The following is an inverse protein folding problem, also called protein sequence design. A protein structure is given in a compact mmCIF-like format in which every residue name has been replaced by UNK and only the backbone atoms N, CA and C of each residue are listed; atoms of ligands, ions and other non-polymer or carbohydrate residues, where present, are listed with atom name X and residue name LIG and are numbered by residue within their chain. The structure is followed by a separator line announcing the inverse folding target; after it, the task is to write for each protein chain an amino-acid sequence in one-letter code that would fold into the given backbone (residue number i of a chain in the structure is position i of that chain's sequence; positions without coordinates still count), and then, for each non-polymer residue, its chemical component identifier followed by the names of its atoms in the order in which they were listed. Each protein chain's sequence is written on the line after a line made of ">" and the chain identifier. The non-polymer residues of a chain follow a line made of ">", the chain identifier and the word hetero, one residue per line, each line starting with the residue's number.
data_IF_804302247943
#
_entry.id   IF_804302247943
#
_cell.length_a   1.000
_cell.length_b   1.000
_cell.length_c   1.000
_cell.angle_alpha   90.00
_cell.angle_beta   90.00
_cell.angle_gamma   90.00
#
_symmetry.space_group_name_H-M   'P 1'
#
loop_
_entity.id
_entity.type
_entity.pdbx_description
1 polymer ?
#
# COMPACT_ATOMS: atom_id res chain seq x y z
N UNK A 1 22.54 -7.36 40.34
CA UNK A 1 21.68 -6.25 39.90
C UNK A 1 22.00 -6.80 38.24
N UNK A 2 21.10 -7.49 36.99
CA UNK A 2 21.69 -6.98 35.73
C UNK A 2 21.28 -5.88 35.37
N UNK A 3 21.86 -5.13 34.54
CA UNK A 3 21.92 -4.59 33.94
C UNK A 3 20.83 -4.07 33.25
N UNK A 4 19.72 -4.16 32.92
CA UNK A 4 18.43 -4.08 32.22
C UNK A 4 19.40 -3.33 30.93
N UNK A 5 19.86 -3.71 29.33
CA UNK A 5 20.00 -2.80 28.44
C UNK A 5 19.15 -2.21 28.36
N UNK A 6 18.54 -1.32 28.63
CA UNK A 6 17.57 -0.22 28.42
C UNK A 6 17.90 0.56 27.10
N UNK A 7 18.96 0.51 27.18
CA UNK A 7 19.02 1.59 25.15
C UNK A 7 18.81 0.93 24.20
N UNK A 8 18.88 -0.85 24.28
CA UNK A 8 18.95 -1.59 23.25
C UNK A 8 17.17 -1.36 22.78
N UNK A 9 16.18 -1.22 23.63
CA UNK A 9 15.10 -1.46 23.81
C UNK A 9 14.38 -0.05 23.41
N UNK A 10 15.19 1.32 23.63
CA UNK A 10 14.60 2.21 23.32
C UNK A 10 15.46 2.42 21.80
N UNK A 11 16.20 1.87 21.45
CA UNK A 11 16.33 1.74 19.76
C UNK A 11 15.49 1.22 19.13
N UNK A 12 15.00 -0.17 19.55
CA UNK A 12 13.98 -0.33 19.26
C UNK A 12 12.48 0.44 18.82
N UNK A 13 12.05 1.30 19.98
CA UNK A 13 11.03 2.16 19.88
C UNK A 13 11.25 3.25 18.81
N UNK A 14 12.57 3.58 18.53
CA UNK A 14 13.33 4.67 17.43
C UNK A 14 12.75 4.12 16.16
N UNK A 15 13.47 3.13 15.70
CA UNK A 15 13.12 2.36 14.71
C UNK A 15 12.52 1.93 14.15
N UNK A 16 11.09 1.55 14.92
CA UNK A 16 9.57 1.38 15.37
C UNK A 16 9.31 2.09 14.58
N UNK A 17 9.01 3.62 15.42
CA UNK A 17 8.50 5.14 14.92
C UNK A 17 8.87 4.89 13.34
N UNK A 18 10.23 5.05 13.25
CA UNK A 18 10.52 5.50 11.51
C UNK A 18 9.69 4.53 10.92
N UNK A 19 9.88 3.04 10.99
CA UNK A 19 8.97 1.95 10.46
C UNK A 19 7.47 2.56 10.34
N UNK A 20 7.02 2.63 10.99
CA UNK A 20 5.72 3.38 11.22
C UNK A 20 5.41 4.70 10.13
N UNK A 21 5.97 5.78 10.08
CA UNK A 21 5.93 7.01 9.09
C UNK A 21 6.58 5.94 8.36
N UNK A 22 6.90 5.60 7.42
CA UNK A 22 7.68 4.85 6.43
C UNK A 22 6.23 4.11 5.51
N UNK A 23 5.39 3.28 6.57
CA UNK A 23 4.78 2.23 6.34
C UNK A 23 3.13 3.72 5.73
N UNK A 24 2.97 4.25 6.56
CA UNK A 24 1.46 5.24 7.02
C UNK A 24 2.03 6.39 5.40
N UNK A 25 3.72 6.54 5.17
CA UNK A 25 3.77 7.29 3.85
C UNK A 25 3.61 6.50 2.61
N UNK A 26 3.95 5.65 2.89
CA UNK A 26 3.47 4.55 1.69
C UNK A 26 2.12 4.22 1.45
N UNK A 27 1.26 4.17 2.28
CA UNK A 27 -0.10 4.13 2.00
C UNK A 27 -0.87 5.36 1.27
N UNK A 28 -0.05 6.69 2.12
CA UNK A 28 -1.40 7.71 1.99
C UNK A 28 -0.25 8.46 0.07
N UNK A 29 0.23 7.70 0.03
CA UNK A 29 1.01 8.62 -1.27
C UNK A 29 0.92 8.31 -2.70
N UNK A 30 0.42 8.56 -3.72
CA UNK A 30 0.11 8.34 -4.75
C UNK A 30 1.72 8.16 -5.52
N UNK A 31 2.15 7.28 -5.27
CA UNK A 31 3.62 6.52 -6.17
C UNK A 31 3.61 5.38 -5.97
N UNK A 32 3.09 4.26 -6.08
CA UNK A 32 3.17 2.79 -6.26
C UNK A 32 3.82 2.17 -7.36
N UNK A 33 3.00 2.90 -8.72
CA UNK A 33 3.05 3.21 -10.17
C UNK A 33 3.63 4.20 -10.48
N UNK A 34 4.56 4.08 -11.59
CA UNK A 34 4.80 5.40 -12.18
C UNK A 34 4.99 5.13 -13.80
N UNK A 35 4.44 5.35 -14.78
CA UNK A 35 4.36 5.17 -16.65
C UNK A 35 4.61 6.36 -17.03
N UNK A 36 4.76 6.38 -18.61
CA UNK A 36 4.49 7.39 -19.68
C UNK A 36 3.22 6.46 -20.44
N UNK A 37 3.02 7.68 -21.11
CA UNK A 37 1.81 7.05 -22.19
C UNK A 37 2.13 7.71 -23.36
N UNK A 38 2.51 6.77 -24.42
CA UNK A 38 2.98 7.65 -26.01
C UNK A 38 1.91 7.55 -26.67
N UNK A 39 1.49 8.69 -27.86
CA UNK A 39 0.30 8.79 -28.35
C UNK A 39 1.30 9.55 -29.22
N UNK A 40 0.73 9.32 -30.86
CA UNK A 40 2.10 9.68 -31.98
C UNK A 40 1.78 11.47 -32.24
N UNK A 41 0.16 11.96 -31.76
CA UNK A 41 0.41 13.15 -32.43
C UNK A 41 -0.02 13.89 -31.25
N UNK A 42 0.42 13.72 -30.07
CA UNK A 42 0.49 14.54 -28.57
C UNK A 42 1.61 15.24 -28.86
N UNK A 43 1.80 16.66 -28.30
CA UNK A 43 2.72 17.49 -28.16
C UNK A 43 3.93 16.58 -27.28
N UNK A 44 3.85 15.88 -26.14
CA UNK A 44 5.14 14.65 -25.49
C UNK A 44 4.04 13.77 -25.20
N UNK A 45 5.08 13.04 -24.59
CA UNK A 45 4.37 11.77 -23.49
C UNK A 45 3.56 12.17 -22.54
N UNK A 46 2.58 11.69 -21.93
CA UNK A 46 1.50 11.62 -20.95
C UNK A 46 2.49 11.36 -19.65
N UNK A 47 2.20 11.98 -18.75
CA UNK A 47 2.62 11.16 -17.34
C UNK A 47 1.52 10.99 -16.32
N UNK A 48 2.14 9.69 -15.66
CA UNK A 48 0.47 8.72 -15.09
C UNK A 48 1.71 7.81 -13.65
N UNK A 49 0.92 8.70 -12.82
CA UNK A 49 1.15 7.89 -11.59
C UNK A 49 0.32 7.71 -10.49
N UNK A 50 -0.05 6.48 -9.58
CA UNK A 50 -0.86 6.50 -8.73
C UNK A 50 -0.42 5.48 -7.71
N UNK A 51 -1.15 5.19 -6.41
CA UNK A 51 -0.88 4.77 -5.74
C UNK A 51 -1.90 3.42 -5.46
N UNK A 52 -2.28 3.46 -4.00
CA UNK A 52 -3.15 2.32 -4.05
C UNK A 52 -4.91 2.65 -3.67
N UNK A 53 -4.78 4.18 -4.11
CA UNK A 53 -6.28 4.82 -3.97
C UNK A 53 -6.51 5.78 -4.67
N UNK A 54 -5.77 6.59 -5.25
CA UNK A 54 -5.68 7.56 -5.51
C UNK A 54 -4.32 8.15 -6.50
N UNK A 55 -4.50 9.08 -7.53
CA UNK A 55 -3.25 8.86 -8.51
C UNK A 55 -3.70 10.53 -9.46
N UNK A 56 -2.62 10.66 -10.09
CA UNK A 56 -2.76 11.55 -10.80
C UNK A 56 -2.27 11.54 -12.52
N UNK A 57 -3.00 12.08 -13.75
CA UNK A 57 -2.72 11.89 -14.96
C UNK A 57 -1.99 13.50 -15.27
N UNK A 58 -1.30 13.44 -15.63
CA UNK A 58 -0.68 14.47 -16.86
C UNK A 58 -1.00 14.54 -18.15
N UNK A 59 -1.96 15.09 -18.84
CA UNK A 59 -2.00 14.40 -20.60
C UNK A 59 -1.11 15.57 -21.20
N UNK A 60 -0.53 15.37 -22.03
CA UNK A 60 0.53 16.35 -22.74
C UNK A 60 0.06 16.41 -24.44
N UNK A 61 -1.35 16.03 -24.79
CA UNK A 61 -2.15 15.98 -26.04
C UNK A 61 -1.66 17.17 -26.38
N UNK A 62 -2.03 18.27 -26.22
CA UNK A 62 -2.35 19.87 -26.24
C UNK A 62 -1.35 20.06 -26.20
N UNK A 63 0.05 21.90 -26.88
CA UNK A 63 0.21 22.33 -26.40
C UNK A 63 0.83 23.07 -24.41
N UNK A 64 -1.00 22.73 -24.06
CA UNK A 64 -1.03 22.64 -22.64
C UNK A 64 -1.56 21.78 -22.04
N UNK A 65 -0.28 21.63 -20.83
CA UNK A 65 -0.42 20.18 -19.99
C UNK A 65 -2.17 20.13 -19.38
N UNK A 66 -2.67 19.01 -19.75
CA UNK A 66 -4.17 18.88 -18.53
C UNK A 66 -3.75 18.13 -17.82
N UNK A 67 -4.33 18.44 -16.32
CA UNK A 67 -4.28 17.46 -14.75
C UNK A 67 -5.31 16.72 -14.35
N UNK A 68 -5.74 15.94 -14.36
CA UNK A 68 -6.34 15.22 -14.13
C UNK A 68 -6.46 14.17 -12.44
N UNK A 69 -7.29 14.55 -11.90
CA UNK A 69 -6.93 13.50 -10.28
C UNK A 69 -7.24 11.86 -10.83
N UNK A 70 -6.70 11.03 -10.79
CA UNK A 70 -7.51 9.63 -10.81
C UNK A 70 -8.00 8.46 -9.38
N UNK A 71 -8.76 8.11 -9.27
CA UNK A 71 -9.14 7.76 -8.37
C UNK A 71 -9.60 6.05 -8.44
N UNK A 72 -9.14 4.96 -7.63
CA UNK A 72 -9.56 3.96 -8.15
C UNK A 72 -10.96 3.35 -7.69
N UNK A 73 -11.89 2.74 -8.68
CA UNK A 73 -13.23 2.55 -8.66
C UNK A 73 -13.47 0.64 -8.77
N UNK A 74 -13.84 0.36 -7.97
CA UNK A 74 -13.75 -1.28 -7.86
C UNK A 74 -15.48 -1.43 -8.18
N UNK A 75 -16.10 -2.82 -8.75
CA UNK A 75 -17.05 -3.19 -9.18
C UNK A 75 -16.59 -4.19 -8.36
N UNK A 76 -16.91 -4.77 -7.01
CA UNK A 76 -16.83 -6.29 -5.91
C UNK A 76 -17.74 -7.32 -7.00
N UNK A 77 -18.81 -6.63 -7.28
CA UNK A 77 -19.73 -7.91 -7.96
C UNK A 77 -19.01 -8.73 -9.21
N UNK A 78 -18.16 -7.79 -9.99
CA UNK A 78 -17.27 -8.39 -10.92
C UNK A 78 -15.72 -8.30 -11.01
N UNK A 79 -15.36 -8.20 -9.78
CA UNK A 79 -13.73 -8.78 -9.47
C UNK A 79 -13.05 -7.75 -9.85
N UNK A 80 -13.54 -6.71 -10.95
CA UNK A 80 -12.98 -5.53 -11.48
C UNK A 80 -12.71 -4.40 -10.85
N UNK A 81 -11.49 -3.37 -10.86
CA UNK A 81 -11.21 -2.46 -10.79
C UNK A 81 -10.78 -1.40 -11.76
N UNK A 82 -10.54 -0.17 -11.88
CA UNK A 82 -9.98 0.88 -12.79
C UNK A 82 -10.06 2.18 -12.28
N UNK A 83 -8.99 2.75 -12.70
CA UNK A 83 -8.84 3.85 -12.19
C UNK A 83 -9.46 5.15 -13.26
N UNK A 84 -10.28 5.48 -12.52
CA UNK A 84 -11.58 6.81 -13.12
C UNK A 84 -10.97 8.26 -12.83
N UNK A 85 -11.19 9.36 -13.64
CA UNK A 85 -10.95 10.71 -13.37
C UNK A 85 -12.59 11.43 -13.31
N UNK A 86 -13.64 10.71 -13.39
CA UNK A 86 -15.15 11.28 -12.76
C UNK A 86 -14.74 11.79 -11.60
N UNK A 87 -15.79 12.81 -11.06
CA UNK A 87 -15.70 13.18 -10.10
C UNK A 87 -16.62 12.68 -9.21
N UNK A 88 -17.74 12.59 -9.72
CA UNK A 88 -18.84 11.39 -8.89
C UNK A 88 -18.39 9.93 -8.62
N UNK A 89 -19.16 9.35 -7.04
CA UNK A 89 -18.48 8.03 -7.35
C UNK A 89 -19.64 7.43 -8.35
N UNK A 90 -20.89 7.79 -8.39
CA UNK A 90 -21.57 6.71 -9.56
C UNK A 90 -21.05 6.88 -10.90
N UNK A 91 -20.90 7.85 -11.27
CA UNK A 91 -20.37 8.08 -12.58
C UNK A 91 -19.16 7.49 -13.00
N UNK A 92 -18.26 7.28 -12.24
CA UNK A 92 -17.22 6.45 -12.17
C UNK A 92 -17.09 4.87 -12.21
N UNK A 93 -18.45 4.21 -11.28
CA UNK A 93 -19.12 2.94 -11.21
C UNK A 93 -19.40 2.69 -12.51
N UNK A 94 -20.47 3.94 -12.82
CA UNK A 94 -21.01 3.29 -14.29
C UNK A 94 -19.90 3.20 -15.74
N UNK A 95 -19.16 4.59 -15.18
CA UNK A 95 -17.70 3.98 -16.71
C UNK A 95 -17.13 3.21 -16.50
N UNK A 96 -16.50 2.23 -15.25
CA UNK A 96 -16.01 0.44 -15.01
C UNK A 96 -16.91 0.44 -15.64
N UNK A 97 -18.18 -0.28 -15.35
CA UNK A 97 -19.46 -0.98 -15.68
C UNK A 97 -18.98 -0.68 -17.02
N UNK A 98 -19.29 0.34 -18.03
CA UNK A 98 -19.32 0.20 -19.45
C UNK A 98 -18.14 -0.49 -20.27
N UNK A 99 -17.06 0.10 -19.82
CA UNK A 99 -15.73 -0.44 -20.02
C UNK A 99 -15.37 -1.82 -19.93
N UNK A 100 -16.33 -2.47 -19.03
CA UNK A 100 -16.59 -3.96 -18.51
C UNK A 100 -17.06 -4.18 -20.00
N UNK A 101 -17.82 -3.69 -20.47
CA UNK A 101 -18.96 -3.92 -21.35
C UNK A 101 -18.52 -3.65 -22.80
N UNK A 102 -17.03 -2.95 -23.07
CA UNK A 102 -16.44 -2.50 -23.87
C UNK A 102 -17.26 -1.59 -24.70
N UNK A 103 -17.48 -0.22 -24.31
CA UNK A 103 -17.99 0.76 -24.45
C UNK A 103 -16.84 1.48 -24.60
N UNK A 104 -16.70 2.59 -25.43
CA UNK A 104 -16.22 3.84 -24.60
C UNK A 104 -16.05 4.69 -23.56
N UNK A 105 -15.10 5.33 -22.95
CA UNK A 105 -15.29 5.66 -21.75
C UNK A 105 -15.84 6.90 -21.95
N UNK A 106 -15.95 7.93 -21.15
CA UNK A 106 -16.66 9.06 -20.69
C UNK A 106 -15.78 10.32 -20.58
N UNK A 107 -15.62 11.35 -21.56
CA UNK A 107 -14.55 12.08 -21.14
C UNK A 107 -14.44 12.73 -20.01
N UNK A 108 -13.15 12.84 -18.95
CA UNK A 108 -12.91 13.44 -18.24
C UNK A 108 -13.51 14.94 -17.98
N UNK A 109 -14.36 15.20 -16.92
CA UNK A 109 -15.02 16.71 -16.71
C UNK A 109 -13.00 17.65 -16.78
N UNK A 110 -13.21 18.68 -17.69
CA UNK A 110 -12.14 19.61 -17.61
C UNK A 110 -12.83 20.54 -17.00
N UNK A 111 -11.73 21.09 -15.73
CA UNK A 111 -12.08 22.31 -15.34
C UNK A 111 -11.98 23.89 -15.39
N UNK A 112 -12.56 23.94 -16.86
CA UNK A 112 -12.09 25.05 -17.14
C UNK A 112 -13.46 25.04 -18.47
N UNK A 113 -14.21 25.87 -17.88
CA UNK A 113 -15.79 26.54 -18.62
C UNK A 113 -16.89 25.30 -18.68
N UNK A 114 -18.00 26.32 -17.78
CA UNK A 114 -19.49 25.46 -17.81
C UNK A 114 -19.63 25.49 -19.58
N UNK A 115 -20.11 24.01 -19.97
CA UNK A 115 -20.78 23.57 -20.93
C UNK A 115 -21.87 24.29 -20.57
N UNK A 116 -22.70 24.89 -21.37
CA UNK A 116 -24.18 24.88 -21.67
C UNK A 116 -24.49 23.31 -21.87
N UNK A 117 -25.84 22.93 -21.54
CA UNK A 117 -26.08 21.66 -21.96
C UNK A 117 -26.87 22.06 -23.37
N UNK A 118 -25.76 21.41 -24.19
CA UNK A 118 -25.77 21.17 -25.70
C UNK A 118 -26.19 19.92 -26.09
N UNK A 119 -27.50 19.80 -25.77
CA UNK A 119 -28.83 18.27 -26.13
C UNK A 119 -28.46 18.24 -27.57
N UNK A 120 -27.67 17.75 -28.18
CA UNK A 120 -27.07 16.75 -28.95
C UNK A 120 -28.21 15.77 -28.70
N UNK A 121 -29.22 15.58 -29.29
CA UNK A 121 -29.91 14.46 -29.40
C UNK A 121 -29.65 14.17 -30.78
N UNK A 122 -28.57 12.97 -30.30
CA UNK A 122 -28.53 11.67 -31.13
C UNK A 122 -29.52 11.10 -30.97
N UNK A 123 -30.41 11.12 -32.20
CA UNK A 123 -31.38 10.18 -32.90
C UNK A 123 -31.25 8.20 -32.12
N UNK A 124 -31.96 7.70 -31.35
CA UNK A 124 -31.70 6.37 -30.73
C UNK A 124 -30.86 5.95 -32.56
N UNK A 125 -29.58 5.25 -32.54
CA UNK A 125 -29.09 4.53 -33.72
C UNK A 125 -29.97 3.65 -33.52
N UNK A 126 -30.84 3.33 -34.33
CA UNK A 126 -31.71 1.62 -34.36
C UNK A 126 -30.74 1.02 -34.62
N UNK A 127 -30.18 -0.02 -33.51
CA UNK A 127 -29.43 -0.92 -33.45
C UNK A 127 -30.01 -2.39 -34.59
N UNK A 128 -30.15 -3.06 -35.08
CA UNK A 128 -30.72 -3.99 -35.05
C UNK A 128 -30.43 -5.11 -33.69
N UNK A 129 -31.33 -5.32 -33.32
CA UNK A 129 -31.23 -6.50 -32.12
C UNK A 129 -31.25 -7.82 -32.91
N UNK A 130 -29.83 -7.68 -33.16
CA UNK A 130 -28.93 -9.20 -33.27
C UNK A 130 -27.80 -9.60 -32.99
N UNK A 131 -27.80 -10.36 -31.63
CA UNK A 131 -27.07 -11.34 -31.47
C UNK A 131 -26.89 -11.28 -30.04
N UNK A 132 -27.87 -12.02 -29.17
CA UNK A 132 -26.93 -12.10 -27.78
C UNK A 132 -25.43 -13.43 -28.40
N UNK A 133 -24.66 -12.14 -28.47
CA UNK A 133 -23.08 -12.49 -28.08
C UNK A 133 -23.30 -12.53 -26.73
N UNK A 134 -22.88 -14.14 -25.94
CA UNK A 134 -21.88 -14.06 -25.03
C UNK A 134 -21.19 -13.74 -25.10
N UNK A 135 -20.76 -12.26 -24.79
CA UNK A 135 -18.98 -11.57 -24.70
C UNK A 135 -18.61 -12.23 -23.79
N UNK A 136 -17.73 -13.12 -24.33
CA UNK A 136 -16.52 -13.04 -23.34
C UNK A 136 -16.02 -11.85 -22.40
N UNK A 137 -16.51 -11.19 -21.94
CA UNK A 137 -16.05 -10.27 -21.01
C UNK A 137 -14.09 -10.61 -20.57
N UNK A 138 -13.35 -9.80 -21.78
CA UNK A 138 -12.30 -9.79 -21.26
C UNK A 138 -11.57 -9.03 -20.18
N UNK A 139 -11.44 -9.29 -18.91
CA UNK A 139 -10.74 -8.92 -17.53
C UNK A 139 -9.71 -8.67 -16.87
N UNK A 140 -8.50 -9.45 -18.37
CA UNK A 140 -7.32 -9.19 -18.31
C UNK A 140 -6.43 -7.93 -18.03
N UNK A 141 -7.16 -7.29 -18.46
CA UNK A 141 -6.66 -5.88 -18.51
C UNK A 141 -6.69 -4.92 -17.17
N UNK A 142 -7.73 -5.32 -16.59
CA UNK A 142 -8.64 -4.52 -15.07
C UNK A 142 -7.62 -5.17 -13.87
N UNK A 143 -7.43 -4.23 -13.20
CA UNK A 143 -7.27 -4.61 -11.52
C UNK A 143 -8.00 -6.04 -10.98
N UNK A 144 -7.41 -6.62 -10.79
CA UNK A 144 -8.16 -7.66 -9.81
C UNK A 144 -8.32 -7.06 -8.33
N UNK A 145 -9.70 -7.31 -8.01
CA UNK A 145 -10.17 -6.50 -6.83
C UNK A 145 -10.03 -7.51 -5.42
N UNK A 146 -9.72 -9.11 -5.44
CA UNK A 146 -8.90 -9.34 -4.54
C UNK A 146 -7.88 -9.22 -4.24
N UNK A 147 -6.62 -9.52 -4.83
CA UNK A 147 -5.24 -8.77 -5.26
C UNK A 147 -5.22 -7.39 -4.25
N UNK A 148 -5.89 -6.53 -4.75
CA UNK A 148 -5.69 -5.35 -4.48
C UNK A 148 -6.08 -5.04 -2.84
N UNK A 149 -7.51 -5.38 -2.57
CA UNK A 149 -8.23 -5.44 -1.45
C UNK A 149 -7.08 -6.46 -0.57
N UNK A 150 -6.49 -7.59 -0.83
CA UNK A 150 -5.25 -8.03 0.06
C UNK A 150 -4.54 -7.48 -0.05
N UNK A 151 -3.72 -6.21 -0.72
CA UNK A 151 -3.36 -5.86 -0.38
C UNK A 151 -3.08 -4.40 0.62
N UNK A 152 -4.14 -3.71 0.42
CA UNK A 152 -5.07 -3.24 1.55
C UNK A 152 -4.94 -3.53 2.95
N UNK A 153 -5.28 -4.89 3.04
CA UNK A 153 -5.33 -5.55 4.02
C UNK A 153 -4.27 -5.56 4.47
N UNK A 154 -2.94 -6.04 3.86
CA UNK A 154 -1.92 -6.64 4.31
C UNK A 154 -0.84 -5.31 4.82
N UNK A 155 -1.48 -4.26 4.64
CA UNK A 155 -0.50 -3.47 4.52
C UNK A 155 -0.99 -2.57 5.90
N UNK A 156 -2.41 -2.69 6.06
CA UNK A 156 -3.12 -2.20 7.70
C UNK A 156 -3.08 -3.36 8.75
N UNK A 157 -3.03 -4.29 8.68
CA UNK A 157 -2.41 -5.20 9.62
C UNK A 157 -1.06 -4.80 9.76
N UNK A 158 0.38 -4.48 8.95
CA UNK A 158 1.44 -4.01 9.06
C UNK A 158 1.20 -2.79 9.97
N UNK A 159 0.35 -1.43 9.79
CA UNK A 159 0.54 -0.33 10.14
C UNK A 159 -0.11 -0.91 11.56
N UNK A 160 -0.47 -1.17 12.09
CA UNK A 160 -1.48 -1.40 13.28
C UNK A 160 -0.29 -1.98 14.29
N UNK A 161 0.56 -2.86 13.66
CA UNK A 161 1.11 -3.89 14.31
C UNK A 161 2.63 -3.38 14.29
N UNK A 162 3.31 -2.38 13.57
CA UNK A 162 4.09 -1.38 13.93
C UNK A 162 3.66 -0.51 14.79
N UNK A 163 2.50 0.06 15.25
CA UNK A 163 2.12 1.01 15.87
C UNK A 163 2.43 0.31 17.44
N UNK A 164 1.88 -1.02 17.75
CA UNK A 164 1.56 -1.89 18.84
C UNK A 164 3.10 -1.79 19.28
N UNK A 165 3.78 -2.18 18.08
CA UNK A 165 5.56 -2.38 18.77
C UNK A 165 6.07 -0.88 19.03
N UNK A 166 5.61 0.00 18.40
CA UNK A 166 6.28 1.46 19.02
C UNK A 166 5.60 1.67 20.31
N UNK A 167 3.94 1.20 20.46
CA UNK A 167 4.06 1.97 22.23
C UNK A 167 3.98 0.71 22.92
N UNK A 168 4.27 -0.55 22.57
CA UNK A 168 5.27 -1.77 23.56
C UNK A 168 6.43 -1.38 23.72
N UNK A 169 7.54 -0.93 22.85
CA UNK A 169 8.55 -0.83 23.50
C UNK A 169 8.82 0.48 23.98
N UNK A 170 8.04 1.35 24.07
CA UNK A 170 8.35 2.53 25.13
C UNK A 170 7.61 2.01 26.27
N UNK A 171 6.55 1.63 26.44
CA UNK A 171 6.05 0.76 27.55
C UNK A 171 7.13 -0.05 28.24
N UNK A 172 7.65 -0.83 27.62
CA UNK A 172 8.75 -1.77 28.31
C UNK A 172 9.70 -0.61 28.56
N UNK A 173 10.72 0.03 28.01
CA UNK A 173 11.16 0.98 28.71
C UNK A 173 10.82 1.60 29.58
N UNK A 174 9.73 2.18 30.06
CA UNK A 174 9.48 2.75 31.06
C UNK A 174 8.65 1.57 32.14
N UNK A 175 8.16 0.87 32.09
CA UNK A 175 7.38 0.10 33.17
C UNK A 175 7.75 -1.39 33.32
N UNK A 176 8.46 -1.72 32.67
CA UNK A 176 9.15 -3.39 32.80
C UNK A 176 7.98 -4.15 33.09
N UNK A 177 6.98 -4.22 31.99
CA UNK A 177 6.31 -5.40 33.00
C UNK A 177 6.26 -6.73 32.65
N UNK A 178 5.89 -7.46 33.14
CA UNK A 178 6.05 -9.27 33.75
C UNK A 178 5.53 -9.71 32.65
N UNK A 179 3.83 -9.55 32.04
CA UNK A 179 3.32 -10.12 31.07
C UNK A 179 3.78 -10.55 29.92
N UNK A 180 3.77 -11.90 29.36
CA UNK A 180 4.58 -12.06 28.41
C UNK A 180 4.46 -11.21 27.21
N UNK A 181 3.17 -10.61 26.99
CA UNK A 181 2.70 -10.18 25.58
C UNK A 181 3.32 -8.89 25.99
N UNK A 182 3.29 -8.13 27.32
CA UNK A 182 3.46 -6.84 27.08
C UNK A 182 5.28 -6.65 27.49
N UNK A 183 5.86 -7.85 27.43
CA UNK A 183 6.90 -7.85 27.58
C UNK A 183 7.65 -7.75 26.89
N UNK A 184 9.12 -7.94 25.92
CA UNK A 184 10.20 -8.00 25.51
C UNK A 184 9.80 -9.53 24.31
N UNK A 185 9.15 -10.35 24.84
CA UNK A 185 8.74 -11.83 24.16
C UNK A 185 7.38 -11.47 23.21
N UNK A 186 6.76 -10.23 23.54
CA UNK A 186 5.77 -9.67 22.57
C UNK A 186 6.52 -8.90 21.26
N UNK A 187 7.30 -8.28 21.93
CA UNK A 187 7.99 -7.21 21.01
C UNK A 187 8.75 -7.73 19.39
N UNK A 188 8.81 -9.14 19.84
CA UNK A 188 9.10 -10.47 18.76
C UNK A 188 8.39 -10.71 17.83
N UNK A 189 6.96 -10.86 18.55
CA UNK A 189 5.98 -11.35 17.54
C UNK A 189 5.39 -10.05 17.17
N UNK A 190 5.14 -8.93 17.55
CA UNK A 190 4.73 -7.77 17.16
C UNK A 190 5.17 -7.54 15.27
N UNK A 191 6.48 -7.49 15.74
CA UNK A 191 7.90 -7.24 14.17
C UNK A 191 7.65 -8.21 13.75
N UNK A 192 7.35 -9.44 13.72
CA UNK A 192 7.68 -10.74 13.43
C UNK A 192 6.68 -10.47 12.36
N UNK A 193 5.14 -10.00 12.56
CA UNK A 193 3.79 -10.08 12.37
C UNK A 193 3.60 -8.43 11.46
N UNK A 194 4.90 -7.31 11.47
CA UNK A 194 4.46 -6.37 10.70
C UNK A 194 5.77 -6.45 9.59
N UNK A 195 6.71 -7.26 9.62
CA UNK A 195 7.77 -7.78 8.80
C UNK A 195 6.66 -8.54 8.02
N UNK A 196 5.84 -9.85 8.33
CA UNK A 196 5.49 -11.03 7.25
C UNK A 196 4.29 -10.25 6.55
N UNK A 197 4.05 -9.13 7.23
CA UNK A 197 2.50 -8.49 6.73
C UNK A 197 3.10 -7.46 5.17
N UNK A 198 4.00 -6.61 5.64
CA UNK A 198 4.73 -5.92 5.01
C UNK A 198 5.33 -6.74 3.73
N UNK A 199 6.09 -7.99 4.16
CA UNK A 199 6.58 -8.99 2.23
C UNK A 199 4.65 -9.12 2.15
N UNK A 200 4.15 -9.96 2.68
CA UNK A 200 2.91 -10.63 1.73
C UNK A 200 2.06 -9.13 0.93
N UNK A 201 1.97 -7.92 1.41
CA UNK A 201 1.91 -6.94 0.82
C UNK A 201 2.52 -6.56 -0.52
N UNK A 202 4.19 -6.36 -0.43
CA UNK A 202 4.73 -6.54 -1.41
C UNK A 202 4.52 -7.21 -2.74
N UNK A 203 4.43 -8.60 -1.71
CA UNK A 203 4.19 -10.01 -3.10
C UNK A 203 2.60 -9.58 -3.80
N UNK A 204 1.78 -9.08 -3.16
CA UNK A 204 0.41 -8.91 -3.58
C UNK A 204 0.89 -8.13 -4.43
N UNK A 205 0.92 -6.81 -4.26
CA UNK A 205 0.99 -5.75 -5.25
C UNK A 205 1.93 -5.67 -6.43
N UNK A 206 3.42 -6.90 -6.19
CA UNK A 206 3.95 -6.87 -7.05
C UNK A 206 3.53 -8.47 -8.00
N UNK A 207 2.52 -9.07 -7.75
CA UNK A 207 2.09 -10.10 -8.40
C UNK A 207 1.41 -9.43 -9.46
N UNK A 208 0.24 -8.76 -8.73
CA UNK A 208 -0.82 -7.97 -9.66
C UNK A 208 -0.22 -6.68 -10.63
N UNK A 209 1.23 -6.21 -10.53
CA UNK A 209 2.05 -5.50 -11.35
C UNK A 209 2.57 -6.18 -12.30
N UNK A 210 3.03 -7.44 -12.16
CA UNK A 210 3.80 -8.40 -13.30
C UNK A 210 2.47 -9.23 -13.91
N UNK A 211 1.33 -9.76 -13.55
CA UNK A 211 0.21 -9.78 -14.36
C UNK A 211 -0.81 -9.19 -15.21
N UNK A 212 -0.45 -7.77 -14.88
CA UNK A 212 -1.75 -7.28 -15.68
C UNK A 212 -0.75 -5.57 -15.91
N UNK A 213 -0.25 -5.17 -14.22
CA UNK A 213 -0.18 -3.73 -14.38
C UNK A 213 1.40 -3.24 -15.33
N UNK A 214 2.27 -3.90 -15.65
CA UNK A 214 3.13 -3.94 -16.42
C UNK A 214 2.98 -3.58 -18.29
N UNK A 215 1.77 -3.98 -18.32
CA UNK A 215 1.26 -3.82 -19.85
C UNK A 215 0.27 -2.64 -20.01
N UNK A 216 -0.65 -2.99 -19.12
CA UNK A 216 -1.66 -1.85 -18.84
C UNK A 216 -2.04 -1.48 -17.44
N UNK A 217 -1.67 -0.17 -17.78
CA UNK A 217 -1.53 0.77 -16.01
C UNK A 217 -3.37 0.91 -15.24
N UNK A 218 -4.69 -0.05 -16.11
CA UNK A 218 -5.70 -0.10 -16.15
C UNK A 218 -6.59 1.35 -15.28
N UNK A 219 -5.98 2.68 -16.30
CA UNK A 219 -6.66 3.72 -16.30
C UNK A 219 -7.69 3.51 -17.66
N UNK A 220 -8.90 4.54 -17.12
CA UNK A 220 -9.59 4.27 -17.85
C UNK A 220 -9.59 4.60 -19.57
N UNK A 221 -9.24 5.30 -19.84
CA UNK A 221 -8.05 5.99 -21.30
C UNK A 221 -7.34 4.89 -21.94
N UNK A 222 -6.62 4.39 -21.15
CA UNK A 222 -5.43 3.22 -21.77
C UNK A 222 -6.69 1.81 -21.76
N UNK A 223 -7.45 1.47 -21.00
CA UNK A 223 -8.52 0.49 -21.24
C UNK A 223 -9.06 0.07 -22.68
N UNK A 224 -8.90 1.66 -23.46
CA UNK A 224 -10.07 1.38 -24.29
C UNK A 224 -8.96 1.58 -26.12
N UNK A 225 -9.42 1.22 -27.03
CA UNK A 225 -8.15 0.38 -28.21
C UNK A 225 -8.96 1.65 -29.38
N UNK A 226 -9.82 2.35 -28.32
CA UNK A 226 -10.19 3.52 -29.85
C UNK A 226 -9.24 4.67 -29.43
N UNK A 227 -8.41 4.91 -28.51
CA UNK A 227 -7.48 6.09 -28.53
C UNK A 227 -6.34 5.89 -28.68
N UNK A 228 -5.09 6.34 -29.37
CA UNK A 228 -4.15 5.90 -29.46
C UNK A 228 -2.69 5.62 -28.59
N UNK A 229 -3.51 6.16 -27.44
CA UNK A 229 -2.44 6.13 -25.85
C UNK A 229 -1.92 4.37 -26.05
N UNK A 230 -0.56 4.46 -26.02
CA UNK A 230 -0.09 2.82 -25.53
C UNK A 230 0.93 3.22 -24.07
N UNK A 231 0.75 2.83 -23.39
CA UNK A 231 1.53 2.44 -22.02
C UNK A 231 2.43 1.11 -21.87
N UNK A 232 2.41 0.63 -22.92
CA UNK A 232 2.78 -0.75 -22.67
C UNK A 232 4.37 -0.86 -22.84
N UNK A 233 4.24 -1.38 -21.43
CA UNK A 233 6.09 -1.53 -20.79
C UNK A 233 6.54 -0.48 -20.89
N UNK A 234 6.09 0.75 -20.61
CA UNK A 234 6.71 2.00 -19.95
C UNK A 234 6.29 1.94 -18.41
N UNK A 235 5.33 1.20 -17.81
CA UNK A 235 5.02 1.28 -16.65
C UNK A 235 6.12 0.74 -15.45
N UNK A 236 6.48 1.44 -14.24
CA UNK A 236 7.72 0.92 -13.58
C UNK A 236 7.21 0.99 -11.99
N UNK A 237 7.35 0.11 -10.96
CA UNK A 237 7.90 0.19 -9.80
C UNK A 237 8.05 2.02 -9.29
N UNK A 238 7.08 2.45 -8.68
CA UNK A 238 7.15 3.44 -7.95
C UNK A 238 8.04 3.50 -6.72
N UNK A 239 8.14 4.89 -6.22
CA UNK A 239 8.77 4.88 -4.86
C UNK A 239 8.34 4.19 -3.80
N UNK A 240 7.05 4.29 -3.59
CA UNK A 240 6.18 4.15 -2.36
C UNK A 240 6.10 2.56 -2.37
N UNK A 241 6.38 1.79 -3.50
CA UNK A 241 6.33 0.66 -3.26
C UNK A 241 8.01 -0.34 -2.41
N UNK A 242 8.80 0.78 -2.95
CA UNK A 242 10.40 0.06 -2.97
C UNK A 242 10.78 0.79 -1.28
N UNK A 243 9.73 1.74 -0.76
CA UNK A 243 9.82 2.27 0.73
C UNK A 243 9.90 1.03 1.73
N UNK A 244 8.35 0.22 0.81
CA UNK A 244 7.94 -1.23 1.95
C UNK A 244 9.28 -2.00 2.09
N UNK A 245 10.31 -2.11 1.21
CA UNK A 245 11.55 -2.97 1.64
C UNK A 245 12.60 -2.42 2.73
N UNK A 246 12.42 -1.03 2.96
CA UNK A 246 12.58 -0.29 3.99
C UNK A 246 12.09 -0.57 4.96
N UNK A 247 10.90 -0.83 5.22
CA UNK A 247 10.21 -1.35 6.02
C UNK A 247 10.55 -2.69 6.65
N UNK A 248 10.59 -3.26 6.19
CA UNK A 248 10.80 -5.08 6.25
C UNK A 248 12.30 -5.08 7.02
N UNK A 249 13.33 -3.97 6.41
CA UNK A 249 14.49 -3.90 6.90
C UNK A 249 14.57 -3.51 8.02
N UNK A 250 13.72 -2.18 8.67
CA UNK A 250 13.58 -1.86 9.74
C UNK A 250 13.21 -3.17 11.12
N UNK A 251 12.00 -3.34 10.22
CA UNK A 251 11.60 -4.66 11.54
C UNK A 251 12.50 -5.45 11.61
N UNK A 252 13.05 -6.49 10.88
CA UNK A 252 14.35 -6.99 10.68
C UNK A 252 15.06 -6.86 11.83
N UNK A 253 15.80 -5.22 11.34
CA UNK A 253 16.75 -4.54 12.25
C UNK A 253 16.06 -4.86 13.91
N UNK A 254 15.00 -4.28 14.11
CA UNK A 254 14.01 -4.56 15.60
C UNK A 254 14.59 -5.99 16.02
N UNK A 255 13.84 -6.97 15.33
CA UNK A 255 14.35 -8.19 15.64
C UNK A 255 15.59 -9.04 16.02
N UNK A 256 16.75 -8.03 15.22
CA UNK A 256 18.22 -8.33 15.17
C UNK A 256 18.85 -7.27 16.54
N UNK A 257 17.98 -6.26 17.39
CA UNK A 257 18.42 -5.60 17.89
C UNK A 257 18.33 -6.78 19.45
N UNK A 258 16.67 -6.85 19.08
CA UNK A 258 16.30 -7.85 20.39
C UNK A 258 16.93 -8.84 20.57
N UNK A 259 17.27 -9.71 19.85
CA UNK A 259 18.17 -10.89 19.22
C UNK A 259 19.73 -10.79 20.09
N UNK A 260 20.76 -9.52 19.71
CA UNK A 260 21.26 -8.91 20.42
C UNK A 260 21.23 -8.66 21.99
N UNK A 261 20.55 -8.18 22.29
CA UNK A 261 20.11 -8.10 23.66
C UNK A 261 19.81 -9.08 24.44
N UNK A 262 19.45 -10.14 23.87
CA UNK A 262 19.23 -11.38 24.70
C UNK A 262 20.71 -12.36 24.30
N UNK A 263 21.82 -11.91 23.39
CA UNK A 263 22.88 -12.37 23.71
C UNK A 263 23.63 -11.81 24.38
N UNK A 264 23.72 -10.30 24.97
CA UNK A 264 24.42 -9.86 26.02
C UNK A 264 24.09 -10.27 27.58
N UNK A 265 22.75 -10.19 27.48
CA UNK A 265 21.92 -10.91 28.91
C UNK A 265 22.50 -12.01 29.35
N UNK A 266 22.10 -13.21 28.27
CA UNK A 266 22.75 -14.40 28.59
C UNK A 266 24.26 -14.73 28.53
N UNK A 267 25.38 -13.63 28.19
CA UNK A 267 26.49 -13.66 28.99
C UNK A 267 26.80 -13.16 30.12
N UNK A 268 25.70 -12.55 30.63
CA UNK A 268 25.94 -11.95 32.21
C UNK A 268 26.18 -13.59 33.00
N UNK A 269 27.00 -13.08 34.14
CA UNK A 269 26.74 -14.18 34.91
C UNK A 269 25.33 -14.09 36.25
N UNK A 270 24.82 -15.42 36.70
CA UNK A 270 23.83 -15.27 37.11
C UNK A 270 23.91 -14.44 38.32
N UNK A 271 23.06 -13.80 39.05
CA UNK A 271 23.35 -12.90 40.35
C UNK A 271 24.09 -13.41 41.40
N UNK A 272 24.66 -13.48 41.82
CA UNK A 272 25.20 -13.96 43.51
C UNK A 272 24.19 -14.11 44.07
N UNK A 273 23.45 -14.96 44.30
CA UNK A 273 22.81 -14.96 45.74
C UNK A 273 23.07 -15.54 46.96
N UNK A 274 23.26 -14.70 47.32
CA UNK A 274 23.98 -14.94 48.93
C UNK A 274 23.13 -15.52 49.47
N UNK A 275 23.01 -16.64 49.63
CA UNK A 275 22.04 -17.48 50.57
C UNK A 275 22.16 -16.71 51.85
N UNK A 276 21.37 -16.26 52.34
CA UNK A 276 21.57 -15.86 53.92
C UNK A 276 21.40 -17.15 54.81
N UNK A 277 21.77 -17.90 55.17
CA UNK A 277 21.19 -19.16 55.74
C UNK A 277 20.84 -18.56 57.06
N UNK A 278 19.34 -19.11 57.27
CA UNK A 278 18.44 -18.45 58.40
C UNK A 278 18.88 -18.66 59.93
N UNK A 279 20.05 -19.61 59.95
CA UNK A 279 20.81 -19.77 61.25
C UNK A 279 22.18 -18.66 61.79
N UNK A 280 22.21 -17.67 60.66
CA UNK A 280 23.29 -16.67 61.26
C UNK A 280 22.81 -15.62 62.15
N UNK A 281 22.42 -16.25 63.70
CA UNK A 281 22.45 -15.45 64.41
C UNK A 281 23.53 -14.20 64.82
N UNK A 282 24.11 -14.21 64.29
CA UNK A 282 25.21 -12.98 64.23
C UNK A 282 24.63 -11.37 64.04
N UNK A 283 23.41 -11.76 63.21
CA UNK A 283 22.73 -10.36 62.57
C UNK A 283 21.76 -9.81 63.64
N UNK A 284 21.52 -10.76 64.78
CA UNK A 284 20.57 -10.09 66.25
C UNK A 284 20.85 -9.26 67.31
N UNK A 285 23.04 -8.93 67.03
CA UNK A 285 23.16 -8.79 68.29
C UNK A 285 24.02 -6.92 67.71
N UNK A 286 23.05 -6.16 67.18
CA UNK A 286 23.28 -4.95 67.26
C UNK A 286 21.81 -3.78 67.41
#
# INVERSE_FOLDING_TARGET
>A
MAKTKWNLIFATFIVSCVSLIVLIVSLCTPYWITSEAYESNASGNSEINYGLFSGSLTQNFLPNSRYYTLTLTCLYHEYVCAYSCQEDEESRTEEVLQLLKGLPPADCPSSSSRMLPLVHRIDPPIFPQNRQASANIDRSNFINTGLWVSTVVFIGIAISFAAISASFSIINVLFNPIEPVFSVFGLYIWNGVALGSTALCMIMWGALFASTLADNIAITDTLTTQIPYSSDGLASLGVCYWILLLSILLHGLNVGLLLWRKRIVNKEPPPTTIDVDRSDLTIIMY
#
